data_IF_725713236741
#
_entry.id   IF_725713236741
#
_cell.length_a   1.000
_cell.length_b   1.000
_cell.length_c   1.000
_cell.angle_alpha   90.00
_cell.angle_beta   90.00
_cell.angle_gamma   90.00
#
_symmetry.space_group_name_H-M   'P 1'
#
loop_
_entity.id
_entity.type
_entity.pdbx_description
1 polymer ?
#
# COMPACT_ATOMS: atom_id res chain seq x y z
N UNK A 1 -31.33 10.11 13.40
CA UNK A 1 -30.79 9.28 12.70
C UNK A 1 -29.62 9.77 11.56
N UNK A 2 -28.55 9.13 11.41
CA UNK A 2 -27.56 10.01 10.53
C UNK A 2 -27.82 9.79 9.27
N UNK A 3 -27.92 11.34 8.79
CA UNK A 3 -28.25 11.59 7.20
C UNK A 3 -27.02 11.39 6.74
N UNK A 4 -26.30 10.44 5.96
CA UNK A 4 -25.54 10.27 5.15
C UNK A 4 -25.52 10.66 4.04
N UNK A 5 -24.84 11.86 3.53
CA UNK A 5 -24.65 12.36 2.01
C UNK A 5 -24.12 10.99 1.20
N UNK A 6 -25.18 11.06 0.15
CA UNK A 6 -24.69 10.05 -0.85
C UNK A 6 -23.03 10.64 -1.22
N UNK A 7 -21.93 10.08 -1.51
CA UNK A 7 -20.76 10.66 -1.97
C UNK A 7 -20.69 10.92 -3.32
N UNK A 8 -21.69 10.90 -4.00
CA UNK A 8 -22.37 11.45 -5.26
C UNK A 8 -22.07 13.27 -5.41
N UNK A 9 -20.98 13.63 -6.14
CA UNK A 9 -20.86 14.88 -6.32
C UNK A 9 -22.25 15.93 -6.67
N UNK A 10 -23.54 14.87 -6.17
CA UNK A 10 -24.84 15.65 -6.17
C UNK A 10 -24.99 16.55 -4.51
N UNK A 11 -25.05 17.70 -5.40
CA UNK A 11 -25.95 19.21 -4.29
C UNK A 11 -26.88 18.04 -3.44
N UNK A 12 -26.12 18.50 -2.01
CA UNK A 12 -27.45 18.13 -0.54
C UNK A 12 -28.60 18.67 -1.22
N UNK A 13 -29.57 17.49 -1.60
CA UNK A 13 -31.17 17.91 -1.27
C UNK A 13 -31.86 17.87 -0.16
N UNK A 14 -32.94 18.46 0.34
CA UNK A 14 -33.76 18.08 1.41
C UNK A 14 -34.06 16.64 1.76
N UNK A 15 -34.11 15.89 0.92
CA UNK A 15 -34.75 14.99 0.58
C UNK A 15 -33.29 13.45 0.40
N UNK A 16 -32.27 13.43 1.73
CA UNK A 16 -31.02 12.47 1.74
C UNK A 16 -32.16 11.56 2.07
N UNK A 17 -31.69 10.60 1.86
CA UNK A 17 -31.48 9.08 2.00
C UNK A 17 -31.82 8.55 3.36
N UNK A 18 -32.87 8.07 4.26
CA UNK A 18 -33.32 7.54 5.60
C UNK A 18 -33.75 6.55 5.44
N UNK A 19 -32.79 5.52 6.24
CA UNK A 19 -32.86 4.13 6.50
C UNK A 19 -34.11 4.15 7.20
N UNK A 20 -35.02 3.32 6.41
CA UNK A 20 -36.37 2.78 7.22
C UNK A 20 -36.12 2.18 8.91
N UNK A 21 -37.47 1.85 9.08
CA UNK A 21 -37.32 1.00 10.80
C UNK A 21 -36.67 -0.18 10.58
N UNK A 22 -37.24 -1.56 9.15
CA UNK A 22 -37.02 -2.23 8.86
C UNK A 22 -35.71 -2.77 8.46
N UNK A 23 -34.83 -1.55 8.24
CA UNK A 23 -33.62 -1.40 7.52
C UNK A 23 -33.10 -1.62 8.76
N UNK A 24 -33.12 -0.82 9.87
CA UNK A 24 -32.54 -0.48 11.27
C UNK A 24 -32.45 -1.91 12.25
N UNK A 25 -33.86 -2.46 11.77
CA UNK A 25 -33.79 -3.48 12.45
C UNK A 25 -33.40 -4.54 11.91
N UNK A 26 -33.07 -4.87 10.82
CA UNK A 26 -32.24 -5.89 9.85
C UNK A 26 -30.77 -5.78 10.46
N UNK A 27 -30.67 -4.51 10.56
CA UNK A 27 -28.82 -4.12 10.64
C UNK A 27 -28.53 -4.71 12.19
N UNK A 28 -29.55 -4.29 13.41
CA UNK A 28 -28.90 -4.59 14.42
C UNK A 28 -29.14 -5.86 14.82
N UNK A 29 -30.09 -6.85 14.14
CA UNK A 29 -29.89 -8.46 14.05
C UNK A 29 -28.52 -9.38 13.42
N UNK A 30 -28.22 -8.48 12.47
CA UNK A 30 -26.86 -8.60 12.04
C UNK A 30 -25.80 -8.44 12.63
N UNK A 31 -25.90 -7.57 13.20
CA UNK A 31 -24.75 -6.26 14.38
C UNK A 31 -24.62 -7.20 15.86
N UNK A 32 -25.49 -8.46 16.34
CA UNK A 32 -25.90 -8.97 17.32
C UNK A 32 -24.98 -10.60 17.27
N UNK A 33 -25.23 -10.94 15.67
CA UNK A 33 -24.58 -12.30 15.49
C UNK A 33 -23.21 -12.24 15.09
N UNK A 34 -22.71 -11.13 14.50
CA UNK A 34 -21.52 -10.99 14.58
C UNK A 34 -20.42 -11.30 15.08
N UNK A 35 -20.02 -11.06 16.63
CA UNK A 35 -19.40 -11.74 17.66
C UNK A 35 -19.36 -13.01 17.85
N UNK A 36 -20.19 -13.73 17.48
CA UNK A 36 -20.47 -15.54 16.98
C UNK A 36 -19.88 -16.51 15.50
N UNK A 37 -18.76 -15.13 14.99
CA UNK A 37 -18.43 -15.23 13.44
C UNK A 37 -16.78 -14.78 14.62
N UNK A 38 -15.80 -15.79 14.76
CA UNK A 38 -14.13 -15.76 15.07
C UNK A 38 -13.51 -16.83 14.25
N UNK A 39 -12.62 -16.30 14.26
CA UNK A 39 -11.24 -17.46 13.80
C UNK A 39 -11.15 -17.05 12.45
N UNK A 40 -9.88 -17.44 11.74
CA UNK A 40 -9.58 -17.83 10.56
C UNK A 40 -10.35 -18.54 9.60
N UNK A 41 -10.87 -17.75 8.29
CA UNK A 41 -10.91 -18.29 6.81
C UNK A 41 -9.95 -18.47 5.67
N UNK A 42 -10.02 -19.19 4.97
CA UNK A 42 -9.50 -18.92 3.02
C UNK A 42 -11.04 -18.51 2.40
N UNK A 43 -10.30 -17.79 1.44
CA UNK A 43 -11.13 -17.24 0.95
C UNK A 43 -10.73 -17.53 -0.60
N UNK A 44 -10.75 -18.40 -1.18
CA UNK A 44 -9.57 -18.41 -2.58
C UNK A 44 -10.63 -17.88 -3.87
N UNK A 45 -11.77 -17.80 -3.71
CA UNK A 45 -12.21 -17.08 -5.25
C UNK A 45 -11.25 -15.74 -4.65
N UNK A 46 -12.06 -14.99 -3.67
CA UNK A 46 -11.69 -13.41 -3.39
C UNK A 46 -10.13 -13.69 -3.30
N UNK A 47 -9.41 -14.12 -2.77
CA UNK A 47 -8.13 -13.89 -2.59
C UNK A 47 -7.58 -14.09 -4.41
N UNK A 48 -8.24 -14.90 -5.33
CA UNK A 48 -7.24 -14.74 -6.78
C UNK A 48 -8.55 -13.56 -7.55
N UNK A 49 -9.48 -13.05 -7.56
CA UNK A 49 -10.03 -11.97 -7.54
C UNK A 49 -8.94 -10.30 -7.03
N UNK A 50 -8.37 -10.35 -6.27
CA UNK A 50 -7.67 -9.47 -5.72
C UNK A 50 -6.39 -9.75 -6.45
N UNK A 51 -5.68 -10.84 -6.81
CA UNK A 51 -4.60 -11.30 -7.61
C UNK A 51 -4.88 -10.44 -8.98
N UNK A 52 -5.96 -10.95 -9.47
CA UNK A 52 -6.43 -10.62 -10.75
C UNK A 52 -6.36 -9.06 -10.73
N UNK A 53 -6.91 -8.14 -9.95
CA UNK A 53 -7.30 -6.54 -9.84
C UNK A 53 -5.91 -6.25 -9.71
N UNK A 54 -4.71 -6.49 -8.81
CA UNK A 54 -3.62 -6.63 -8.48
C UNK A 54 -2.62 -6.39 -9.89
N UNK A 55 -3.03 -7.41 -10.82
CA UNK A 55 -2.24 -7.65 -12.22
C UNK A 55 -3.09 -6.80 -13.34
N UNK A 56 -4.19 -6.72 -13.68
CA UNK A 56 -4.77 -5.32 -13.98
C UNK A 56 -4.31 -4.16 -13.88
N UNK A 57 -3.93 -3.57 -12.64
CA UNK A 57 -3.44 -2.26 -12.69
C UNK A 57 -1.74 -2.15 -12.36
N UNK A 58 -1.62 -3.67 -12.42
CA UNK A 58 0.12 -3.56 -13.09
C UNK A 58 0.42 -3.40 -14.49
N UNK A 59 -0.17 -3.74 -15.15
CA UNK A 59 -0.37 -3.49 -16.62
C UNK A 59 -0.75 -2.32 -17.30
N UNK A 60 -1.53 -1.47 -16.08
CA UNK A 60 -1.86 -0.04 -16.51
C UNK A 60 -1.07 0.81 -16.28
N UNK A 61 -0.48 0.61 -14.64
CA UNK A 61 0.65 1.53 -14.50
C UNK A 61 1.95 1.22 -15.70
N UNK A 62 2.00 0.03 -15.98
CA UNK A 62 3.47 0.02 -16.90
C UNK A 62 3.18 0.53 -17.62
N UNK A 63 1.59 0.58 -18.62
CA UNK A 63 1.70 1.75 -19.94
C UNK A 63 1.59 2.78 -19.87
N UNK A 64 1.65 3.67 -18.61
CA UNK A 64 0.93 4.61 -18.46
C UNK A 64 2.48 5.62 -17.52
N UNK A 65 3.65 5.17 -17.00
CA UNK A 65 4.49 5.03 -15.91
C UNK A 65 3.89 5.53 -14.75
N UNK A 66 2.38 5.59 -14.40
CA UNK A 66 2.01 6.13 -13.12
C UNK A 66 2.83 5.15 -11.52
N UNK A 67 3.87 5.31 -11.21
CA UNK A 67 4.20 5.00 -10.42
C UNK A 67 3.56 5.41 -8.66
N UNK A 68 2.93 6.33 -8.85
CA UNK A 68 1.78 6.24 -7.55
C UNK A 68 0.37 5.21 -7.63
N UNK A 69 0.27 4.91 -8.61
CA UNK A 69 -1.04 4.14 -8.63
C UNK A 69 -0.23 2.84 -8.68
N UNK A 70 1.05 2.68 -8.77
CA UNK A 70 1.17 1.09 -8.85
C UNK A 70 1.66 0.72 -7.56
N UNK A 71 1.76 1.75 -6.95
CA UNK A 71 2.33 1.26 -4.92
C UNK A 71 1.20 1.68 -4.26
N UNK A 72 -0.39 2.31 -4.79
CA UNK A 72 -1.56 2.08 -4.20
C UNK A 72 -1.98 0.95 -4.00
N UNK A 73 -2.04 0.10 -5.13
CA UNK A 73 -2.76 -1.13 -5.38
C UNK A 73 -2.26 -2.30 -4.30
N UNK A 74 -1.40 -1.85 -3.54
CA UNK A 74 -0.95 -2.77 -2.55
C UNK A 74 -1.09 -3.06 -1.50
N UNK A 75 -1.82 -1.38 -1.16
CA UNK A 75 -2.64 -1.23 0.41
C UNK A 75 -4.30 -1.12 -0.27
N UNK A 76 -4.38 -0.97 -1.45
CA UNK A 76 -5.60 -0.48 -1.74
C UNK A 76 -7.01 -2.06 -1.88
N UNK A 77 -5.67 -3.44 -2.49
CA UNK A 77 -6.36 -4.62 -2.80
C UNK A 77 -6.48 -5.04 -0.89
N UNK A 78 -5.38 -5.26 -0.32
CA UNK A 78 -6.00 -5.99 1.43
C UNK A 78 -7.25 -5.50 1.81
N UNK A 79 -7.63 -3.78 1.61
CA UNK A 79 -8.47 -2.89 2.16
C UNK A 79 -9.92 -3.57 1.79
N UNK A 80 -9.58 -3.47 0.07
CA UNK A 80 -10.74 -4.21 -0.25
C UNK A 80 -11.32 -5.15 -0.17
N UNK A 81 -9.85 -6.15 -0.13
CA UNK A 81 -10.23 -7.69 0.47
C UNK A 81 -11.28 -8.37 1.70
N UNK A 82 -10.71 -6.91 2.67
CA UNK A 82 -11.36 -6.91 4.01
C UNK A 82 -12.64 -6.11 3.90
N UNK A 83 -13.20 -5.20 3.11
CA UNK A 83 -14.52 -4.85 3.12
C UNK A 83 -15.26 -5.82 2.09
N UNK A 84 -14.79 -6.42 1.63
CA UNK A 84 -15.56 -8.06 0.74
C UNK A 84 -16.30 -9.54 2.05
N UNK A 85 -14.94 -9.17 3.05
CA UNK A 85 -15.14 -10.25 4.00
C UNK A 85 -16.19 -9.51 4.65
N UNK A 86 -16.34 -8.26 5.04
CA UNK A 86 -17.31 -7.92 5.91
C UNK A 86 -18.80 -8.16 5.13
N UNK A 87 -18.66 -7.72 4.18
CA UNK A 87 -20.08 -8.06 3.28
C UNK A 87 -20.43 -9.11 2.68
N UNK A 88 -19.58 -10.01 3.16
CA UNK A 88 -20.17 -11.64 2.59
C UNK A 88 -20.86 -11.96 3.85
N UNK A 89 -19.74 -11.67 5.23
CA UNK A 89 -20.09 -12.67 6.54
C UNK A 89 -21.32 -11.77 6.84
N UNK A 90 -22.03 -10.32 6.60
CA UNK A 90 -23.43 -9.96 6.91
C UNK A 90 -24.26 -10.14 5.76
N UNK A 91 -23.95 -10.89 4.60
CA UNK A 91 -24.24 -11.69 3.48
C UNK A 91 -25.00 -13.07 4.17
N UNK A 92 -24.18 -14.02 4.61
CA UNK A 92 -24.21 -15.05 5.61
C UNK A 92 -25.41 -14.91 6.68
N UNK A 93 -25.01 -13.56 7.61
CA UNK A 93 -25.32 -14.08 8.77
C UNK A 93 -27.44 -13.25 8.24
N UNK A 94 -27.79 -12.41 7.22
CA UNK A 94 -29.10 -12.53 6.34
C UNK A 94 -29.54 -13.43 6.07
N UNK A 95 -28.70 -14.02 5.56
CA UNK A 95 -29.30 -15.99 4.98
C UNK A 95 -29.63 -16.86 5.67
N UNK A 96 -28.95 -17.24 6.96
CA UNK A 96 -29.19 -17.37 8.28
C UNK A 96 -30.77 -16.77 8.88
N UNK A 97 -30.83 -16.00 8.92
CA UNK A 97 -31.99 -14.94 9.91
C UNK A 97 -33.12 -14.74 8.80
N UNK A 98 -32.67 -14.93 7.05
CA UNK A 98 -33.99 -15.34 6.30
C UNK A 98 -34.83 -17.31 6.51
N UNK A 99 -33.59 -18.34 6.57
CA UNK A 99 -33.77 -19.12 6.90
C UNK A 99 -35.00 -19.84 8.05
N UNK A 100 -34.18 -19.48 8.98
CA UNK A 100 -33.91 -20.25 10.52
C UNK A 100 -34.74 -18.85 11.30
N UNK A 101 -35.42 -17.13 10.85
CA UNK A 101 -35.85 -16.47 12.08
C UNK A 101 -34.40 -15.96 12.67
N UNK A 102 -34.01 -15.32 13.66
CA UNK A 102 -33.30 -14.01 14.09
C UNK A 102 -33.20 -15.12 15.82
N UNK A 103 -33.84 -15.69 16.10
CA UNK A 103 -32.92 -16.53 17.72
C UNK A 103 -32.89 -18.20 16.55
N UNK A 104 -33.16 -18.89 15.22
CA UNK A 104 -33.08 -19.86 15.09
C UNK A 104 -31.54 -19.63 14.51
N UNK A 105 -31.15 -18.73 13.55
CA UNK A 105 -29.75 -17.50 13.13
C UNK A 105 -28.89 -18.29 14.54
N UNK A 106 -28.96 -18.04 15.92
CA UNK A 106 -28.22 -17.86 16.78
C UNK A 106 -27.88 -18.74 17.07
N UNK A 107 -29.23 -19.76 17.57
CA UNK A 107 -29.27 -20.96 17.59
C UNK A 107 -28.15 -22.21 16.87
N UNK A 108 -27.93 -21.87 15.45
CA UNK A 108 -27.24 -22.25 15.04
C UNK A 108 -26.19 -22.09 14.84
N UNK A 109 -25.79 -20.82 14.97
CA UNK A 109 -24.55 -20.81 15.53
C UNK A 109 -23.62 -20.93 16.19
N UNK A 110 -24.44 -20.69 17.43
CA UNK A 110 -23.65 -21.33 18.60
C UNK A 110 -23.98 -22.74 19.14
N UNK A 111 -24.75 -23.69 18.13
CA UNK A 111 -24.30 -25.65 17.79
C UNK A 111 -23.25 -25.77 17.28
N UNK A 112 -23.17 -24.57 16.08
CA UNK A 112 -22.01 -25.40 15.31
C UNK A 112 -21.54 -23.98 14.71
N UNK A 113 -20.07 -23.55 15.69
CA UNK A 113 -19.51 -22.49 15.29
C UNK A 113 -18.39 -22.29 14.28
N UNK A 114 -18.40 -23.09 13.23
CA UNK A 114 -17.80 -23.20 11.86
C UNK A 114 -18.78 -23.31 11.13
N UNK A 115 -19.96 -23.75 11.11
CA UNK A 115 -21.75 -22.86 10.16
C UNK A 115 -20.99 -22.03 9.35
N UNK A 116 -20.78 -21.26 9.84
CA UNK A 116 -20.40 -19.29 9.09
C UNK A 116 -19.13 -19.71 8.44
N UNK A 117 -18.04 -20.67 8.23
CA UNK A 117 -16.80 -20.96 7.41
C UNK A 117 -17.27 -21.17 6.03
N UNK A 118 -18.65 -22.13 6.31
CA UNK A 118 -18.36 -23.01 5.07
C UNK A 118 -19.59 -21.98 4.53
N UNK A 119 -20.47 -21.93 4.97
CA UNK A 119 -21.50 -20.23 4.36
C UNK A 119 -20.16 -19.23 3.10
N UNK A 120 -19.70 -18.27 3.75
CA UNK A 120 -18.72 -17.74 3.59
C UNK A 120 -18.34 -17.78 2.40
N UNK A 121 -17.68 -19.22 2.39
CA UNK A 121 -16.62 -19.62 1.37
C UNK A 121 -18.12 -19.88 0.22
N UNK A 122 -18.90 -20.32 0.56
CA UNK A 122 -20.41 -20.75 -0.37
C UNK A 122 -20.92 -18.87 -1.28
N UNK A 123 -20.50 -18.35 -0.65
CA UNK A 123 -21.07 -16.26 -0.55
C UNK A 123 -20.15 -16.37 -2.02
N UNK A 124 -18.71 -16.90 -2.30
CA UNK A 124 -17.67 -16.21 -2.93
C UNK A 124 -18.82 -16.70 -4.53
N UNK A 125 -20.14 -15.75 -4.65
CA UNK A 125 -20.21 -16.23 -6.06
C UNK A 125 -19.74 -15.08 -7.11
N UNK A 126 -19.71 -14.95 -8.53
CA UNK A 126 -19.20 -14.45 -9.51
C UNK A 126 -20.51 -12.86 -8.90
N UNK A 127 -21.58 -12.61 -8.84
CA UNK A 127 -21.91 -11.58 -8.17
C UNK A 127 -21.35 -10.86 -7.44
N UNK A 128 -21.60 -11.63 -6.47
CA UNK A 128 -20.76 -10.97 -5.05
C UNK A 128 -19.66 -10.27 -5.41
N UNK A 129 -18.22 -11.28 -5.95
CA UNK A 129 -17.18 -10.94 -6.03
C UNK A 129 -16.92 -9.81 -7.47
N UNK A 130 -17.89 -9.44 -8.08
CA UNK A 130 -18.17 -8.37 -8.76
C UNK A 130 -17.90 -6.92 -8.55
N UNK A 131 -18.51 -6.39 -7.02
CA UNK A 131 -18.30 -5.34 -6.13
C UNK A 131 -17.15 -5.22 -5.74
N UNK A 132 -16.23 -6.29 -6.19
CA UNK A 132 -14.83 -6.22 -5.32
C UNK A 132 -14.08 -5.31 -6.49
N UNK A 133 -14.43 -4.75 -7.61
CA UNK A 133 -13.98 -4.20 -8.73
C UNK A 133 -14.33 -2.84 -8.50
N UNK A 134 -15.87 -2.56 -8.09
CA UNK A 134 -16.45 -1.52 -7.97
C UNK A 134 -15.98 -0.63 -6.63
N UNK A 135 -15.32 -1.20 -5.55
CA UNK A 135 -14.93 -1.18 -4.63
C UNK A 135 -13.31 -0.46 -4.31
N UNK A 136 -12.40 -1.62 -4.99
CA UNK A 136 -11.12 -1.02 -5.59
C UNK A 136 -10.95 -0.11 -6.05
N UNK A 137 -11.48 0.01 -7.41
CA UNK A 137 -11.40 1.23 -7.96
C UNK A 137 -11.65 2.51 -7.66
N UNK A 138 -12.84 2.49 -7.02
CA UNK A 138 -13.42 3.35 -6.51
C UNK A 138 -12.62 4.19 -5.46
N UNK A 139 -11.90 3.18 -4.40
CA UNK A 139 -10.85 3.70 -3.81
C UNK A 139 -9.57 4.04 -4.53
N UNK A 140 -9.21 3.47 -5.47
CA UNK A 140 -8.02 3.52 -6.29
C UNK A 140 -7.87 5.13 -6.69
N UNK A 141 -8.89 5.27 -7.30
CA UNK A 141 -9.41 6.75 -8.20
C UNK A 141 -9.63 8.10 -7.02
N UNK A 142 -10.35 7.87 -5.73
CA UNK A 142 -10.76 8.74 -4.62
C UNK A 142 -9.34 8.70 -4.30
N UNK A 143 -8.14 7.69 -3.85
CA UNK A 143 -6.90 7.59 -3.25
C UNK A 143 -5.76 9.06 -4.42
N UNK A 144 -5.96 8.22 -5.14
CA UNK A 144 -5.07 9.39 -6.63
C UNK A 144 -5.73 10.88 -6.70
N UNK A 145 -7.04 10.92 -6.48
CA UNK A 145 -8.11 12.36 -6.91
C UNK A 145 -7.77 13.12 -5.80
N UNK A 146 -7.86 12.61 -4.27
CA UNK A 146 -7.73 13.88 -3.63
C UNK A 146 -6.04 13.42 -2.69
N UNK A 147 -5.34 12.53 -3.19
CA UNK A 147 -4.23 12.46 -2.18
C UNK A 147 -2.99 11.77 -2.97
N UNK A 148 -3.11 12.36 -4.57
CA UNK A 148 -1.82 11.82 -5.21
C UNK A 148 -0.80 12.81 -5.09
N UNK A 149 -0.75 13.89 -4.67
CA UNK A 149 0.80 14.76 -4.31
C UNK A 149 1.03 14.28 -3.17
N UNK A 150 0.19 14.15 -2.10
CA UNK A 150 0.92 13.67 -0.68
C UNK A 150 1.41 12.42 -0.60
N UNK A 151 0.63 10.94 -1.54
CA UNK A 151 1.02 9.87 -1.64
C UNK A 151 2.69 9.69 -2.04
N UNK A 152 2.90 10.57 -3.33
CA UNK A 152 4.28 10.87 -4.03
C UNK A 152 4.49 11.53 -3.44
N UNK A 153 4.45 12.38 -2.75
CA UNK A 153 5.86 13.29 -1.69
C UNK A 153 6.42 12.09 -0.86
N UNK A 154 5.18 11.36 -0.07
CA UNK A 154 5.45 10.25 0.88
C UNK A 154 6.47 9.06 -0.15
N UNK A 155 6.38 8.96 -0.93
CA UNK A 155 7.76 8.00 -1.29
C UNK A 155 8.52 8.46 -1.89
N UNK A 156 8.80 10.26 -2.42
CA UNK A 156 9.78 10.90 -2.92
C UNK A 156 10.68 11.22 -1.54
N UNK A 157 9.87 11.02 -0.19
CA UNK A 157 10.81 11.86 0.63
C UNK A 157 11.19 10.86 1.21
N UNK A 158 12.69 11.65 1.60
CA UNK A 158 14.03 10.56 2.22
C UNK A 158 13.49 9.52 3.61
N UNK A 159 12.52 9.39 3.86
CA UNK A 159 12.17 8.62 5.11
C UNK A 159 11.50 7.29 4.33
N UNK A 160 11.46 7.32 3.49
CA UNK A 160 10.65 5.99 2.38
C UNK A 160 11.59 5.38 1.50
N UNK A 161 12.44 6.44 0.70
CA UNK A 161 14.03 5.67 0.03
C UNK A 161 14.51 5.24 0.96
N UNK A 162 14.58 4.15 1.95
CA UNK A 162 15.41 3.37 2.06
C UNK A 162 16.74 3.72 2.75
N UNK A 163 16.97 3.82 4.45
CA UNK A 163 18.06 4.68 4.77
C UNK A 163 19.31 3.62 4.47
N UNK A 164 20.16 4.43 3.61
CA UNK A 164 21.71 3.93 3.38
C UNK A 164 21.75 3.55 4.53
N UNK A 165 22.66 2.62 4.45
CA UNK A 165 23.49 1.83 5.69
C UNK A 165 24.64 2.62 6.21
N UNK A 166 24.80 3.84 5.40
CA UNK A 166 26.25 5.13 5.42
C UNK A 166 25.71 6.12 6.39
N UNK A 167 24.21 6.00 6.82
CA UNK A 167 23.40 7.20 7.46
C UNK A 167 24.18 7.89 8.84
N UNK A 168 25.06 8.40 8.78
CA UNK A 168 25.56 9.73 9.57
C UNK A 168 24.53 10.90 10.07
N UNK A 169 24.34 11.35 11.54
CA UNK A 169 23.23 11.80 11.27
C UNK A 169 23.74 13.58 11.20
N UNK A 170 24.58 13.85 10.50
CA UNK A 170 25.26 14.76 9.67
C UNK A 170 25.84 14.96 8.34
N UNK A 171 25.21 14.49 7.25
CA UNK A 171 25.71 14.28 6.01
C UNK A 171 25.74 15.28 5.31
N UNK A 172 27.21 15.65 4.66
CA UNK A 172 27.57 16.68 4.19
C UNK A 172 27.56 16.86 2.60
N UNK A 173 28.03 17.40 1.58
CA UNK A 173 27.89 17.20 0.67
C UNK A 173 28.97 16.70 -0.34
N UNK A 174 30.21 16.12 0.52
CA UNK A 174 31.17 14.98 0.41
C UNK A 174 30.26 13.34 0.88
N UNK A 175 29.28 13.76 1.50
CA UNK A 175 28.96 12.03 1.67
C UNK A 175 27.80 11.69 0.45
N UNK A 176 27.02 13.01 -0.21
CA UNK A 176 26.00 12.81 -1.07
C UNK A 176 26.86 12.65 -2.52
N UNK A 177 28.54 13.00 -2.36
CA UNK A 177 29.31 12.82 -3.52
C UNK A 177 29.61 11.09 -3.45
N UNK A 178 29.87 10.85 -2.67
CA UNK A 178 30.34 9.30 -2.06
C UNK A 178 28.96 8.98 -2.50
N UNK A 179 28.14 8.63 -2.52
CA UNK A 179 26.94 8.17 -2.67
C UNK A 179 26.49 8.13 -4.46
N UNK A 180 26.74 9.11 -4.61
CA UNK A 180 26.36 8.93 -6.67
C UNK A 180 27.47 8.90 -7.30
N UNK A 181 28.59 7.76 -6.60
CA UNK A 181 29.36 7.25 -7.46
C UNK A 181 29.89 5.64 -7.38
N UNK A 182 29.25 4.96 -8.56
CA UNK A 182 29.42 3.71 -8.63
C UNK A 182 30.51 2.69 -7.33
N UNK A 183 30.55 1.55 -7.35
CA UNK A 183 31.22 0.86 -6.73
C UNK A 183 32.77 0.61 -7.12
N UNK A 184 33.06 0.60 -8.32
CA UNK A 184 34.50 1.20 -8.71
C UNK A 184 34.37 2.56 -9.54
N UNK A 185 34.87 3.45 -9.35
CA UNK A 185 34.72 4.70 -9.99
C UNK A 185 36.41 5.52 -10.61
N UNK A 186 36.38 6.62 -11.22
CA UNK A 186 37.80 7.05 -11.86
C UNK A 186 37.90 8.00 -11.01
N UNK A 187 38.62 8.98 -11.11
CA UNK A 187 38.81 10.43 -10.78
C UNK A 187 37.95 11.39 -11.18
N UNK A 188 37.81 10.99 -13.09
CA UNK A 188 36.81 12.23 -13.54
C UNK A 188 35.38 11.98 -12.94
N UNK A 189 35.32 10.59 -12.85
CA UNK A 189 33.72 10.40 -12.40
C UNK A 189 33.22 11.04 -11.16
N UNK A 190 34.42 10.96 -10.05
CA UNK A 190 34.58 11.69 -8.84
C UNK A 190 34.54 13.56 -9.26
N UNK A 191 35.12 13.79 -10.07
CA UNK A 191 35.31 15.57 -10.08
C UNK A 191 33.91 15.67 -10.80
N UNK A 192 33.34 15.05 -11.62
CA UNK A 192 31.48 15.30 -12.56
C UNK A 192 30.92 15.22 -11.43
N UNK A 193 30.77 14.58 -10.37
CA UNK A 193 29.79 14.37 -9.27
C UNK A 193 30.21 15.60 -8.20
N UNK A 194 31.24 15.68 -7.87
CA UNK A 194 31.90 17.03 -7.30
C UNK A 194 31.61 18.56 -7.80
N UNK A 195 31.26 18.59 -9.06
CA UNK A 195 30.94 19.48 -9.66
C UNK A 195 29.47 19.65 -9.60
N UNK A 196 28.68 18.77 -10.00
CA UNK A 196 26.93 18.78 -9.81
C UNK A 196 26.61 18.94 -8.68
N UNK A 197 27.05 18.10 -7.55
CA UNK A 197 26.61 18.62 -5.95
C UNK A 197 27.41 20.19 -5.30
N UNK A 198 28.42 20.27 -5.69
CA UNK A 198 29.09 21.32 -4.90
C UNK A 198 28.83 23.05 -5.98
N UNK A 199 28.91 22.93 -7.07
CA UNK A 199 28.87 23.57 -8.45
C UNK A 199 30.47 24.09 -9.16
N UNK A 200 30.12 24.88 -10.27
CA UNK A 200 31.50 24.73 -11.04
C UNK A 200 32.69 25.18 -10.51
N UNK A 201 32.73 25.79 -8.97
CA UNK A 201 34.37 26.10 -8.35
C UNK A 201 34.82 25.04 -7.78
N UNK A 202 34.50 23.60 -7.70
CA UNK A 202 35.25 22.94 -7.52
C UNK A 202 36.30 22.82 -8.30
N UNK A 203 37.62 22.89 -7.58
CA UNK A 203 39.73 22.25 -8.35
C UNK A 203 39.60 21.18 -8.16
N UNK A 204 39.67 20.04 -8.80
CA UNK A 204 40.97 19.18 -9.04
C UNK A 204 41.57 18.27 -7.83
N UNK A 205 42.50 19.54 -6.45
CA UNK A 205 42.71 19.75 -5.73
C UNK A 205 41.87 19.11 -4.70
N UNK A 206 40.80 20.06 -4.51
CA UNK A 206 39.40 19.85 -3.65
C UNK A 206 39.18 18.41 -3.68
N UNK A 207 39.27 17.68 -4.70
CA UNK A 207 38.75 16.41 -5.09
C UNK A 207 39.51 15.44 -4.98
N UNK A 208 41.15 15.86 -5.37
CA UNK A 208 41.93 15.02 -4.88
C UNK A 208 42.11 15.02 -3.01
N UNK A 209 42.04 15.68 -2.36
CA UNK A 209 41.96 16.10 -0.99
C UNK A 209 40.40 15.15 -0.41
N UNK A 210 39.61 15.30 -0.99
CA UNK A 210 38.46 14.48 -0.62
C UNK A 210 38.87 12.71 -0.76
N UNK A 211 39.38 12.39 -1.58
CA UNK A 211 39.46 11.23 -2.20
C UNK A 211 40.92 10.47 -0.93
N UNK A 212 41.83 11.54 -0.97
CA UNK A 212 42.63 10.83 0.50
C UNK A 212 42.47 11.33 1.94
N UNK A 213 40.93 11.97 1.67
CA UNK A 213 40.34 11.78 3.30
C UNK A 213 39.75 10.58 2.73
N UNK A 214 39.19 10.09 2.34
CA UNK A 214 37.74 9.10 2.24
C UNK A 214 38.96 7.29 2.24
N UNK A 215 40.55 7.69 1.50
CA UNK A 215 41.28 6.72 1.84
C UNK A 215 41.36 6.54 3.39
N UNK A 216 42.16 7.22 3.98
CA UNK A 216 42.30 7.60 5.37
C UNK A 216 41.28 6.94 6.50
N UNK A 217 39.81 7.33 5.77
CA UNK A 217 38.56 6.99 6.56
C UNK A 217 38.25 5.42 6.16
N UNK A 218 38.98 4.96 5.27
CA UNK A 218 38.52 3.11 5.18
C UNK A 218 38.15 3.55 4.14
N UNK A 219 37.16 4.04 3.41
CA UNK A 219 36.29 4.10 2.93
C UNK A 219 36.20 4.02 1.33
N UNK A 220 37.05 3.88 0.97
CA UNK A 220 37.70 3.68 -0.87
C UNK A 220 39.30 2.61 -0.31
N UNK A 221 38.95 1.99 -1.35
CA UNK A 221 40.42 1.57 -1.71
C UNK A 221 41.47 1.52 -3.61
N UNK A 222 42.44 2.12 -3.36
CA UNK A 222 43.12 2.32 -4.37
C UNK A 222 43.35 0.89 -5.54
N UNK A 223 42.57 1.01 -6.15
CA UNK A 223 43.50 -0.12 -7.11
C UNK A 223 44.65 -0.20 -8.29
N UNK A 224 45.22 -1.06 -8.90
CA UNK A 224 46.67 -0.91 -9.43
C UNK A 224 46.33 -0.24 -10.99
N UNK A 225 44.96 -0.01 -11.61
CA UNK A 225 44.50 0.63 -12.52
C UNK A 225 44.56 2.25 -12.26
N UNK A 226 44.67 2.41 -11.41
CA UNK A 226 44.39 4.35 -10.71
C UNK A 226 42.99 4.77 -10.35
N UNK A 227 42.25 3.30 -10.39
CA UNK A 227 40.93 3.63 -9.88
C UNK A 227 40.46 3.17 -8.31
N UNK A 228 39.06 3.63 -7.90
CA UNK A 228 38.60 3.76 -6.77
C UNK A 228 37.77 2.35 -6.37
N UNK A 229 37.80 2.12 -5.41
CA UNK A 229 36.92 0.99 -4.97
C UNK A 229 36.48 1.33 -3.69
N UNK A 230 35.03 1.57 -3.67
CA UNK A 230 35.01 2.04 -2.26
C UNK A 230 34.22 0.47 -1.25
N UNK A 231 34.60 0.54 -0.24
CA UNK A 231 35.19 -0.57 0.86
C UNK A 231 33.33 -0.59 1.30
N UNK A 232 33.03 -1.59 0.87
CA UNK A 232 31.50 -2.28 1.55
C UNK A 232 31.22 -2.57 2.97
N UNK A 233 30.81 -2.03 3.65
CA UNK A 233 30.52 -2.38 5.16
C UNK A 233 30.35 -3.75 5.01
N UNK A 234 31.08 -5.15 5.75
CA UNK A 234 30.36 -6.04 5.94
C UNK A 234 29.65 -5.77 7.25
N UNK A 235 28.58 -5.18 7.55
CA UNK A 235 27.44 -5.26 8.49
C UNK A 235 25.99 -5.53 8.01
#
# INVERSE_FOLDING_TARGET
>A
VAKTPDNTFTPLSDNMYVMNERQRDRIIQIAHLLPLMSGEVVLPKLEEKGRKWLEQIRLETMKNDDKVKARQRFRICPTTMRMMTCIMLCKVLETLIQKHGFQGAETQLKQNPQLWKELIVKMQTPTMLAVFDTLADYQLENALYFFRSRIEDAFSSKNYSGQSPYDRSRRGRNDSIFECLDVTFTFEQAQQQSVAIKGANVTHEAVRQMLKNWKRQGLINILPNSRYQKVASTV
#
